data_IF_548876191925
#
_entry.id   IF_548876191925
#
_cell.length_a   1.000
_cell.length_b   1.000
_cell.length_c   1.000
_cell.angle_alpha   90.00
_cell.angle_beta   90.00
_cell.angle_gamma   90.00
#
_symmetry.space_group_name_H-M   'P 1'
#
loop_
_entity.id
_entity.type
_entity.pdbx_description
1 polymer ?
#
# COMPACT_ATOMS: atom_id res chain seq x y z
N UNK A 1 19.55 -1.30 -27.29
CA UNK A 1 18.42 -1.72 -26.88
C UNK A 1 18.78 -2.32 -25.20
N UNK A 2 17.71 -2.06 -24.25
CA UNK A 2 18.20 -2.25 -22.97
C UNK A 2 18.51 -4.14 -22.69
N UNK A 3 19.51 -4.17 -21.45
CA UNK A 3 20.09 -5.59 -21.34
C UNK A 3 18.74 -6.14 -20.81
N UNK A 4 18.56 -7.33 -21.33
CA UNK A 4 17.62 -8.17 -20.60
C UNK A 4 17.81 -8.62 -18.87
N UNK A 5 19.00 -8.52 -18.45
CA UNK A 5 19.04 -7.98 -16.78
C UNK A 5 17.98 -7.23 -16.86
N UNK A 6 18.59 -6.54 -16.78
CA UNK A 6 18.21 -4.93 -16.43
C UNK A 6 16.28 -4.96 -16.79
N UNK A 7 15.97 -5.16 -17.55
CA UNK A 7 14.61 -5.14 -17.94
C UNK A 7 13.93 -6.70 -16.77
N UNK A 8 14.57 -7.65 -16.62
CA UNK A 8 14.48 -8.42 -15.86
C UNK A 8 14.16 -7.74 -14.45
N UNK A 9 15.16 -7.36 -13.63
CA UNK A 9 15.38 -6.61 -12.51
C UNK A 9 13.94 -5.47 -12.51
N UNK A 10 13.57 -4.69 -12.77
CA UNK A 10 12.40 -3.83 -13.31
C UNK A 10 11.48 -4.79 -13.00
N UNK A 11 11.18 -5.48 -13.81
CA UNK A 11 9.76 -6.50 -13.94
C UNK A 11 9.62 -7.17 -12.55
N UNK A 12 10.56 -7.13 -12.10
CA UNK A 12 10.97 -8.02 -10.50
C UNK A 12 10.31 -6.49 -9.60
N UNK A 13 10.94 -5.51 -9.52
CA UNK A 13 10.86 -4.49 -8.30
C UNK A 13 9.03 -3.89 -8.89
N UNK A 14 8.46 -3.97 -9.73
CA UNK A 14 7.83 -3.21 -10.23
C UNK A 14 6.62 -4.30 -9.73
N UNK A 15 6.83 -5.60 -9.80
CA UNK A 15 5.91 -6.81 -9.33
C UNK A 15 5.64 -6.28 -7.83
N UNK A 16 7.25 -6.16 -7.09
CA UNK A 16 6.88 -6.02 -5.48
C UNK A 16 6.10 -4.52 -5.33
N UNK A 17 6.13 -3.89 -5.68
CA UNK A 17 5.65 -2.36 -5.69
C UNK A 17 3.96 -2.71 -5.71
N UNK A 18 3.46 -3.85 -6.74
CA UNK A 18 2.24 -3.68 -7.30
C UNK A 18 1.62 -4.65 -6.37
N UNK A 19 2.45 -5.46 -5.46
CA UNK A 19 2.16 -6.40 -4.51
C UNK A 19 1.63 -5.48 -3.25
N UNK A 20 2.77 -4.92 -2.99
CA UNK A 20 2.87 -3.89 -1.73
C UNK A 20 1.37 -3.05 -1.99
N UNK A 21 1.09 -2.52 -2.70
CA UNK A 21 -0.32 -1.53 -2.72
C UNK A 21 -1.14 -2.50 -2.85
N UNK A 22 -1.37 -4.00 -3.36
CA UNK A 22 -2.74 -4.70 -2.94
C UNK A 22 -2.92 -4.72 -1.63
N UNK A 23 -1.24 -5.23 -0.88
CA UNK A 23 -1.14 -5.13 0.46
C UNK A 23 -2.09 -4.10 1.39
N UNK A 24 -1.09 -2.57 1.15
CA UNK A 24 -2.00 -2.18 1.46
C UNK A 24 -3.71 -1.15 1.42
N UNK A 25 -4.04 -1.67 0.08
CA UNK A 25 -5.39 -1.62 0.21
C UNK A 25 -6.38 -2.84 1.37
N UNK A 26 -5.68 -4.01 0.86
CA UNK A 26 -6.46 -4.61 1.78
C UNK A 26 -6.44 -4.49 2.94
N UNK A 27 -5.24 -3.85 3.61
CA UNK A 27 -5.37 -3.44 4.94
C UNK A 27 -5.81 -1.95 5.57
N UNK A 28 -6.49 -1.29 4.43
CA UNK A 28 -7.53 -0.05 4.89
C UNK A 28 -8.86 -0.61 4.58
N UNK A 29 -8.93 -1.65 3.62
CA UNK A 29 -10.67 -1.99 3.67
C UNK A 29 -10.93 -2.93 4.39
N UNK A 30 -10.05 -3.58 5.41
CA UNK A 30 -10.53 -4.21 6.76
C UNK A 30 -10.49 -3.83 7.65
N UNK A 31 -9.71 -2.21 8.09
CA UNK A 31 -10.22 -1.29 8.56
C UNK A 31 -11.33 -0.75 8.92
N UNK A 32 -11.30 -0.53 7.46
CA UNK A 32 -12.76 0.54 7.46
C UNK A 32 -14.15 -0.77 7.41
N UNK A 33 -14.10 -2.00 7.27
CA UNK A 33 -15.12 -3.21 7.01
C UNK A 33 -15.29 -3.44 8.62
N UNK A 34 -13.82 -3.60 9.91
CA UNK A 34 -14.03 -3.55 11.48
C UNK A 34 -14.25 -2.12 11.80
N UNK A 35 -14.53 -0.71 11.05
CA UNK A 35 -14.82 0.30 11.85
C UNK A 35 -16.47 0.39 11.74
N UNK A 36 -16.73 -0.59 10.53
CA UNK A 36 -18.31 0.03 10.29
C UNK A 36 -19.05 -1.50 11.16
N UNK A 37 -18.29 -2.42 11.44
CA UNK A 37 -18.88 -3.66 12.21
C UNK A 37 -19.09 -3.07 13.85
N UNK A 38 -18.19 -2.17 14.42
CA UNK A 38 -18.07 -1.32 15.84
C UNK A 38 -18.81 -0.31 15.85
N UNK A 39 -18.95 -0.09 14.79
CA UNK A 39 -20.26 1.51 15.03
C UNK A 39 -21.95 0.55 14.85
N UNK A 40 -21.79 -0.64 14.10
CA UNK A 40 -22.90 -1.30 14.25
C UNK A 40 -23.14 -1.97 15.52
N UNK A 41 -22.48 -2.24 16.24
CA UNK A 41 -21.82 -2.84 17.90
C UNK A 41 -22.90 -1.82 18.90
N UNK A 42 -22.63 -0.74 18.66
CA UNK A 42 -22.70 0.60 19.54
C UNK A 42 -24.00 0.98 18.98
N UNK A 43 -24.40 0.80 17.92
CA UNK A 43 -25.58 1.55 17.78
C UNK A 43 -27.06 0.61 18.17
N UNK A 44 -26.27 -0.89 18.60
CA UNK A 44 -27.79 -2.33 19.56
C UNK A 44 -27.63 -1.42 21.04
N UNK A 45 -29.05 -1.63 21.52
CA UNK A 45 -29.09 -1.59 22.77
C UNK A 45 -28.79 -2.27 23.68
N UNK A 46 -28.06 -3.44 23.25
CA UNK A 46 -27.57 -4.54 24.19
C UNK A 46 -26.26 -4.20 23.91
N UNK A 47 -25.48 -3.64 23.23
CA UNK A 47 -24.14 -3.97 23.07
C UNK A 47 -23.06 -4.21 24.17
N UNK A 48 -23.07 -5.60 23.73
CA UNK A 48 -21.91 -6.50 25.11
C UNK A 48 -20.21 -5.66 24.71
N UNK A 49 -20.17 -4.83 26.31
CA UNK A 49 -18.35 -4.27 26.39
C UNK A 49 -17.68 -4.57 26.14
N UNK A 50 -17.41 -6.53 26.44
CA UNK A 50 -16.98 -7.02 26.48
C UNK A 50 -16.50 -7.59 24.72
N UNK A 51 -17.53 -7.57 24.11
CA UNK A 51 -17.35 -7.94 22.37
C UNK A 51 -16.96 -6.96 21.87
N UNK A 52 -17.66 -5.10 22.07
CA UNK A 52 -17.23 -4.26 21.92
C UNK A 52 -15.65 -3.97 21.94
N UNK A 53 -14.91 -3.82 22.84
CA UNK A 53 -13.39 -3.80 23.99
C UNK A 53 -12.88 -4.89 22.60
N UNK A 54 -13.50 -5.62 22.36
CA UNK A 54 -12.77 -6.82 21.38
C UNK A 54 -12.43 -6.66 20.03
N UNK A 55 -13.48 -6.06 19.89
CA UNK A 55 -13.59 -5.35 18.38
C UNK A 55 -12.63 -3.92 18.21
N UNK A 56 -12.48 -3.21 19.34
CA UNK A 56 -11.90 -2.51 19.18
C UNK A 56 -10.21 -2.77 18.94
N UNK A 57 -10.19 -3.89 19.97
CA UNK A 57 -8.13 -4.31 19.51
C UNK A 57 -7.72 -5.03 18.72
N UNK A 58 -8.96 -5.72 17.72
CA UNK A 58 -8.60 -6.20 16.53
C UNK A 58 -8.77 -4.80 15.37
N UNK A 59 -8.84 -3.98 15.34
CA UNK A 59 -9.27 -2.34 14.87
C UNK A 59 -7.43 -2.20 14.94
N UNK A 60 -7.17 -2.21 15.86
CA UNK A 60 -6.06 -1.60 16.58
C UNK A 60 -4.90 -2.82 16.05
N UNK A 61 -5.38 -3.71 16.04
CA UNK A 61 -3.89 -4.18 15.38
C UNK A 61 -3.93 -4.74 13.85
N UNK A 62 -5.25 -4.22 13.25
CA UNK A 62 -5.32 -4.12 11.60
C UNK A 62 -4.64 -2.82 11.54
N UNK A 63 -4.87 -1.52 12.55
CA UNK A 63 -4.45 -0.15 12.08
C UNK A 63 -2.84 0.08 12.58
N UNK A 64 -2.60 -0.70 13.36
CA UNK A 64 -0.53 -1.29 13.64
C UNK A 64 0.11 -1.63 12.47
N UNK A 65 -0.82 -2.50 11.32
CA UNK A 65 0.10 -2.67 9.50
C UNK A 65 0.39 -2.30 8.92
N UNK A 66 -1.06 -0.77 8.65
CA UNK A 66 -1.08 0.11 7.85
C UNK A 66 0.43 0.45 7.38
N UNK A 67 1.16 1.44 8.52
CA UNK A 67 2.21 2.30 8.65
C UNK A 67 3.31 1.53 8.04
N UNK A 68 3.49 0.23 8.37
CA UNK A 68 4.67 -0.61 8.30
C UNK A 68 4.35 -1.26 5.95
N UNK A 69 2.97 -1.66 5.87
CA UNK A 69 2.72 -1.63 4.59
C UNK A 69 3.16 0.18 3.86
N UNK A 70 2.91 1.14 4.24
CA UNK A 70 2.94 1.84 3.76
C UNK A 70 4.64 2.18 3.60
N UNK A 71 5.29 2.09 4.87
CA UNK A 71 6.58 2.29 4.80
C UNK A 71 7.48 1.27 3.54
N UNK A 72 6.98 0.05 3.80
CA UNK A 72 7.56 -1.28 2.42
C UNK A 72 7.40 -0.71 1.40
N UNK A 73 6.09 0.04 0.76
CA UNK A 73 5.74 0.42 -0.28
C UNK A 73 6.61 1.63 -0.40
N UNK A 74 6.76 2.19 0.41
CA UNK A 74 7.87 3.48 -0.33
C UNK A 74 9.31 3.46 -0.49
N UNK A 75 9.55 2.30 0.17
CA UNK A 75 11.08 1.98 -0.01
C UNK A 75 11.12 1.41 -1.43
N UNK A 76 9.95 0.37 -1.72
CA UNK A 76 9.92 -0.14 -2.59
C UNK A 76 10.10 0.74 -4.21
N UNK A 77 8.61 1.61 -4.06
CA UNK A 77 8.78 2.83 -4.83
C UNK A 77 9.91 3.52 -5.29
N UNK A 78 10.96 3.66 -4.13
CA UNK A 78 12.33 4.65 -4.16
C UNK A 78 12.87 4.20 -4.90
N UNK A 79 12.98 2.44 -4.30
CA UNK A 79 14.23 1.80 -5.67
C UNK A 79 13.39 1.63 -6.56
N UNK A 80 12.56 1.21 -7.25
CA UNK A 80 12.39 1.39 -8.16
C UNK A 80 12.27 2.22 -9.25
N UNK A 81 12.11 3.43 -8.47
CA UNK A 81 12.25 5.04 -9.26
C UNK A 81 13.85 5.20 -9.44
N UNK A 82 14.27 4.97 -8.62
CA UNK A 82 15.94 4.87 -8.32
C UNK A 82 16.46 4.47 -10.08
N UNK A 83 16.12 3.05 -10.12
CA UNK A 83 16.56 2.21 -11.23
C UNK A 83 16.05 2.25 -12.85
N UNK A 84 15.06 2.49 -12.87
CA UNK A 84 14.25 3.49 -14.10
C UNK A 84 15.15 5.13 -14.52
N UNK A 85 15.44 5.74 -13.39
CA UNK A 85 16.13 6.83 -13.35
C UNK A 85 17.72 6.84 -13.88
N UNK A 86 18.14 5.79 -13.25
CA UNK A 86 19.34 5.66 -13.79
C UNK A 86 19.71 4.97 -15.33
N UNK A 87 18.69 4.90 -15.96
CA UNK A 87 18.57 4.36 -17.76
C UNK A 87 17.64 4.39 -18.37
N UNK A 88 17.04 5.67 -18.37
CA UNK A 88 16.06 6.58 -18.47
C UNK A 88 16.22 5.90 -19.98
N UNK A 89 17.33 7.00 -20.68
CA UNK A 89 17.44 7.09 -22.15
C UNK A 89 17.40 5.58 -23.18
N UNK A 90 17.67 4.42 -22.10
CA UNK A 90 17.36 3.34 -22.79
C UNK A 90 15.84 2.74 -22.79
N UNK A 91 15.61 3.24 -21.91
CA UNK A 91 14.11 2.54 -21.03
C UNK A 91 12.52 2.94 -21.46
N UNK A 92 12.81 4.18 -21.88
CA UNK A 92 11.54 5.28 -22.16
C UNK A 92 10.22 4.49 -23.41
N UNK A 93 10.94 3.46 -23.87
CA UNK A 93 10.49 3.02 -25.16
C UNK A 93 10.05 1.54 -24.38
N UNK A 94 10.44 0.78 -23.44
CA UNK A 94 9.92 -0.15 -22.81
C UNK A 94 8.56 -0.72 -22.44
N UNK A 95 8.02 -2.02 -22.27
CA UNK A 95 6.99 -2.01 -21.64
C UNK A 95 7.10 -2.29 -20.51
N UNK A 96 8.45 -2.41 -19.66
CA UNK A 96 8.96 -2.74 -18.44
C UNK A 96 8.46 -1.18 -17.69
N UNK A 97 9.42 0.16 -18.18
CA UNK A 97 9.15 1.46 -18.05
C UNK A 97 8.15 1.66 -17.68
N UNK A 98 6.79 1.61 -18.90
CA UNK A 98 5.62 2.30 -18.63
C UNK A 98 4.85 1.35 -17.89
N UNK A 99 5.38 0.24 -17.17
CA UNK A 99 4.55 -0.40 -16.14
C UNK A 99 5.24 0.20 -14.50
N UNK A 100 6.42 0.13 -14.77
CA UNK A 100 7.19 0.76 -13.94
C UNK A 100 6.82 2.15 -13.25
N UNK A 101 6.65 3.31 -14.19
CA UNK A 101 5.92 4.69 -13.96
C UNK A 101 5.12 4.79 -13.50
N UNK A 102 3.91 3.58 -13.77
CA UNK A 102 2.66 3.42 -13.63
C UNK A 102 2.10 2.85 -12.17
N UNK A 103 3.25 1.86 -11.79
CA UNK A 103 2.96 1.27 -10.41
C UNK A 103 3.76 2.61 -9.57
N UNK A 104 4.92 3.54 -9.86
CA UNK A 104 5.16 4.35 -8.81
C UNK A 104 4.49 5.22 -8.68
N UNK A 105 3.62 5.62 -9.81
CA UNK A 105 2.70 6.71 -9.89
C UNK A 105 1.16 6.05 -8.49
N UNK A 106 0.92 4.89 -8.87
CA UNK A 106 -0.34 4.12 -7.79
C UNK A 106 0.35 4.24 -6.65
N UNK A 107 1.83 3.57 -6.69
CA UNK A 107 2.06 3.55 -5.08
C UNK A 107 2.59 4.65 -4.33
N UNK A 108 2.91 5.62 -5.04
CA UNK A 108 3.08 7.05 -4.46
C UNK A 108 1.84 7.98 -3.93
N UNK A 109 0.54 7.29 -4.99
CA UNK A 109 -0.55 8.14 -4.50
C UNK A 109 -1.08 7.77 -3.76
N UNK A 110 -1.55 6.35 -3.13
CA UNK A 110 -1.94 5.17 -2.43
C UNK A 110 -0.79 5.72 -0.43
N UNK A 111 0.72 5.69 -0.71
CA UNK A 111 1.04 6.11 0.56
C UNK A 111 0.92 7.74 0.78
N UNK A 112 0.80 8.52 -0.01
CA UNK A 112 0.19 9.85 0.43
C UNK A 112 -1.38 9.93 0.83
N UNK A 113 -2.05 9.06 -0.01
CA UNK A 113 -3.55 8.82 1.28
C UNK A 113 -3.31 8.36 2.67
N UNK A 114 -2.34 6.97 2.84
CA UNK A 114 -2.25 6.95 4.34
C UNK A 114 -1.24 8.14 4.85
N UNK A 115 -0.65 8.54 4.28
CA UNK A 115 0.26 10.39 5.19
C UNK A 115 -1.09 11.01 5.48
N UNK A 116 -1.84 11.50 4.86
CA UNK A 116 -3.32 12.32 5.08
C UNK A 116 -3.85 12.17 6.16
N UNK A 117 -4.30 10.76 5.95
CA UNK A 117 -5.23 10.25 6.61
C UNK A 117 -4.76 9.62 8.59
N UNK A 118 -3.23 9.67 8.30
CA UNK A 118 -2.85 10.08 9.38
C UNK A 118 -2.49 11.52 10.20
N UNK A 119 -2.81 12.31 9.61
CA UNK A 119 -2.48 13.82 10.15
C UNK A 119 -3.73 14.33 10.48
N UNK A 120 -4.99 13.60 9.75
CA UNK A 120 -6.34 14.09 10.30
C UNK A 120 -6.62 13.23 11.30
N UNK A 121 -6.59 11.91 11.57
CA UNK A 121 -6.97 11.39 12.65
C UNK A 121 -6.19 11.73 14.14
#
# INVERSE_FOLDING_TARGET
MADPALLRDISIKTGVVKRLVKELCYYEKEEEKSMVKLQAMKAGSDADEHVVKKQIELIQETKQMIPECARRLMNSVESLKKVISEHEAILQNTPEYIAATEQIKTGTEEYLKIKEAARMG
#
